data_IF_761794964255
#
_entry.id   IF_761794964255
#
_cell.length_a   1.000
_cell.length_b   1.000
_cell.length_c   1.000
_cell.angle_alpha   90.00
_cell.angle_beta   90.00
_cell.angle_gamma   90.00
#
_symmetry.space_group_name_H-M   'P 1'
#
loop_
_entity.id
_entity.type
_entity.pdbx_description
1 polymer ?
#
# COMPACT_ATOMS: atom_id res chain seq x y z
N UNK A 1 41.60 7.84 -57.47
CA UNK A 1 40.52 7.50 -56.37
C UNK A 1 39.64 8.68 -56.36
N UNK A 2 38.97 9.55 -57.14
CA UNK A 2 38.37 10.47 -57.15
C UNK A 2 37.34 10.13 -55.69
N UNK A 3 37.32 10.86 -54.98
CA UNK A 3 36.20 10.64 -53.62
C UNK A 3 34.75 11.56 -54.11
N UNK A 4 33.41 10.39 -54.16
CA UNK A 4 32.66 11.15 -54.22
C UNK A 4 31.87 11.75 -52.90
N UNK A 5 30.85 12.64 -52.71
CA UNK A 5 30.22 13.07 -51.70
C UNK A 5 28.90 13.15 -52.11
N UNK A 6 28.19 12.47 -51.10
CA UNK A 6 26.59 12.63 -51.38
C UNK A 6 26.10 12.86 -50.27
N UNK A 7 24.78 13.44 -50.14
CA UNK A 7 23.72 13.90 -49.54
C UNK A 7 22.58 13.25 -48.73
N UNK A 8 22.40 12.32 -48.23
CA UNK A 8 21.06 11.79 -47.79
C UNK A 8 20.28 12.88 -46.90
N UNK A 9 19.21 12.71 -47.21
CA UNK A 9 17.79 13.06 -46.74
C UNK A 9 17.48 12.48 -45.33
N UNK A 10 17.16 13.35 -44.18
CA UNK A 10 16.79 12.54 -42.80
C UNK A 10 15.44 13.04 -42.25
N UNK A 11 15.09 11.98 -41.98
CA UNK A 11 13.77 11.60 -41.20
C UNK A 11 13.97 12.20 -39.65
N UNK A 12 14.17 13.51 -38.94
CA UNK A 12 14.13 14.26 -38.16
C UNK A 12 15.54 14.63 -37.86
N UNK A 13 16.05 15.25 -36.68
CA UNK A 13 17.11 15.78 -36.76
C UNK A 13 18.36 14.78 -36.44
N UNK A 14 19.59 14.38 -37.40
CA UNK A 14 19.93 13.47 -36.37
C UNK A 14 20.88 14.14 -35.78
N UNK A 15 21.44 12.74 -34.67
CA UNK A 15 22.18 13.38 -33.57
C UNK A 15 23.76 12.35 -33.75
N UNK A 16 23.16 11.31 -34.47
CA UNK A 16 24.86 10.31 -34.68
C UNK A 16 24.32 9.56 -35.61
N UNK A 17 25.28 9.00 -36.20
CA UNK A 17 25.49 7.34 -37.37
C UNK A 17 25.94 6.39 -36.25
N UNK A 18 25.18 5.59 -36.61
CA UNK A 18 25.52 4.12 -35.50
C UNK A 18 26.03 3.10 -36.50
N UNK A 19 25.94 2.97 -37.62
CA UNK A 19 26.62 2.13 -38.91
C UNK A 19 26.22 2.66 -40.22
N UNK A 20 27.23 2.01 -41.19
CA UNK A 20 27.21 2.76 -42.59
C UNK A 20 28.09 1.09 -43.13
N UNK A 21 27.23 1.36 -44.21
CA UNK A 21 28.53 0.53 -45.13
C UNK A 21 29.41 0.91 -46.14
N UNK A 22 29.27 2.63 -46.08
CA UNK A 22 30.39 3.14 -46.62
C UNK A 22 31.08 4.36 -45.40
N UNK A 23 32.45 4.65 -45.90
CA UNK A 23 33.20 5.59 -44.92
C UNK A 23 31.99 6.83 -44.69
N UNK A 24 31.53 6.84 -43.84
CA UNK A 24 30.54 7.92 -43.75
C UNK A 24 31.62 9.04 -42.99
N UNK A 25 31.26 10.32 -42.92
CA UNK A 25 32.00 11.75 -42.67
C UNK A 25 31.16 12.00 -42.03
N UNK A 26 30.62 12.05 -40.87
CA UNK A 26 28.90 13.34 -40.00
C UNK A 26 29.48 14.90 -40.48
N UNK A 27 29.03 15.12 -41.46
CA UNK A 27 28.40 16.27 -41.12
C UNK A 27 26.88 16.66 -40.69
N UNK A 28 26.53 16.57 -39.50
CA UNK A 28 25.02 16.61 -39.15
C UNK A 28 24.66 18.05 -39.40
N UNK A 29 24.28 18.43 -40.09
CA UNK A 29 23.35 19.23 -40.84
C UNK A 29 21.89 19.34 -40.17
N UNK A 30 21.53 20.36 -40.89
CA UNK A 30 19.97 20.19 -40.44
C UNK A 30 19.23 19.76 -41.62
N UNK A 31 18.81 18.73 -41.07
CA UNK A 31 18.12 17.63 -41.93
C UNK A 31 18.51 16.73 -42.94
N UNK A 32 19.93 16.51 -42.92
CA UNK A 32 21.13 15.30 -44.01
C UNK A 32 22.25 15.10 -43.10
N UNK A 33 22.42 14.07 -43.81
CA UNK A 33 24.10 13.29 -43.46
C UNK A 33 24.80 13.37 -44.65
N UNK A 34 25.85 14.15 -44.51
CA UNK A 34 26.94 13.95 -46.06
C UNK A 34 27.52 12.48 -45.80
N UNK A 35 27.74 11.77 -46.53
CA UNK A 35 28.28 10.38 -47.10
C UNK A 35 29.64 10.29 -48.17
N UNK A 36 30.71 10.65 -47.60
CA UNK A 36 31.87 10.33 -48.56
C UNK A 36 31.62 8.77 -48.83
N UNK A 37 31.62 8.58 -49.97
CA UNK A 37 31.68 7.41 -51.26
C UNK A 37 33.80 6.85 -51.21
N UNK A 38 34.10 6.11 -50.56
CA UNK A 38 35.36 5.29 -50.93
C UNK A 38 35.13 4.13 -51.65
N UNK A 39 34.97 3.46 -52.56
CA UNK A 39 34.37 2.29 -53.16
C UNK A 39 33.84 2.38 -54.61
N UNK A 40 33.01 0.66 -54.84
CA UNK A 40 32.85 0.61 -55.62
C UNK A 40 31.38 0.76 -56.24
N UNK A 41 30.81 1.50 -57.26
CA UNK A 41 29.42 1.64 -57.37
C UNK A 41 28.52 1.15 -56.76
N UNK A 42 27.95 1.31 -55.61
CA UNK A 42 26.46 0.22 -54.76
C UNK A 42 25.91 0.56 -54.13
N UNK A 43 24.99 0.03 -53.42
CA UNK A 43 23.54 -0.14 -52.42
C UNK A 43 24.35 1.07 -50.71
N UNK A 44 24.24 1.92 -50.34
CA UNK A 44 24.51 2.56 -49.03
C UNK A 44 23.41 2.22 -48.49
N UNK A 45 24.12 1.59 -47.44
CA UNK A 45 22.85 1.57 -45.98
C UNK A 45 23.53 2.65 -44.67
N UNK A 46 22.77 3.27 -44.37
CA UNK A 46 23.25 4.22 -42.73
C UNK A 46 22.44 4.65 -41.79
N UNK A 47 22.65 3.63 -40.39
CA UNK A 47 21.45 3.43 -39.70
C UNK A 47 22.40 5.24 -38.95
N UNK A 48 21.12 6.05 -37.95
CA UNK A 48 21.38 7.15 -37.12
C UNK A 48 20.68 7.09 -36.33
N UNK A 49 21.06 8.03 -35.07
CA UNK A 49 20.15 8.59 -34.60
C UNK A 49 19.29 9.31 -34.70
N UNK A 50 18.25 10.12 -34.33
CA UNK A 50 17.52 11.15 -34.96
C UNK A 50 16.80 11.42 -33.88
N UNK A 51 16.32 12.88 -33.26
CA UNK A 51 15.55 13.32 -32.36
C UNK A 51 14.40 13.78 -33.24
N UNK A 52 13.00 12.91 -32.91
CA UNK A 52 12.18 12.68 -33.82
C UNK A 52 11.33 13.46 -33.12
N UNK A 53 10.84 13.02 -31.80
CA UNK A 53 9.67 13.75 -31.28
C UNK A 53 9.76 14.60 -30.29
N UNK A 54 8.77 15.83 -29.73
CA UNK A 54 9.13 16.48 -28.43
C UNK A 54 7.84 15.68 -27.57
N UNK A 55 8.05 16.10 -26.42
CA UNK A 55 7.09 15.40 -25.46
C UNK A 55 6.35 16.59 -24.57
N UNK A 56 5.36 16.53 -25.18
CA UNK A 56 4.17 18.07 -24.65
C UNK A 56 3.24 17.74 -23.91
N UNK A 57 2.58 17.49 -23.01
CA UNK A 57 1.71 17.63 -22.08
C UNK A 57 1.06 16.51 -22.01
N UNK A 58 2.42 15.47 -21.92
CA UNK A 58 2.03 14.15 -21.57
C UNK A 58 1.96 13.19 -23.08
N UNK A 59 1.74 13.78 -24.42
CA UNK A 59 1.75 13.51 -25.78
C UNK A 59 3.24 13.76 -26.22
N UNK A 60 3.42 12.43 -27.37
CA UNK A 60 4.86 12.45 -28.15
C UNK A 60 4.24 13.16 -29.27
N UNK A 61 4.56 14.26 -30.00
CA UNK A 61 4.67 14.91 -30.69
C UNK A 61 5.76 14.72 -31.62
N UNK A 62 5.76 13.64 -33.12
CA UNK A 62 6.54 13.93 -34.16
C UNK A 62 6.26 14.31 -35.42
N UNK A 63 6.95 15.50 -35.96
CA UNK A 63 6.80 16.57 -36.83
C UNK A 63 7.87 16.70 -37.73
N UNK A 64 7.59 16.12 -38.96
CA UNK A 64 8.58 16.13 -39.97
C UNK A 64 8.00 16.03 -41.65
N UNK A 65 9.16 15.94 -42.07
CA UNK A 65 9.13 15.58 -43.56
C UNK A 65 9.73 14.33 -44.06
N UNK A 66 9.04 13.79 -44.62
CA UNK A 66 9.33 12.24 -45.09
C UNK A 66 10.18 13.03 -46.76
N UNK A 67 11.41 12.84 -46.81
CA UNK A 67 12.07 12.60 -48.22
C UNK A 67 11.65 11.23 -49.24
N UNK A 68 11.43 10.43 -48.50
CA UNK A 68 11.36 8.58 -49.02
C UNK A 68 9.76 8.73 -49.50
N UNK A 69 9.94 7.73 -50.74
CA UNK A 69 8.75 7.54 -51.52
C UNK A 69 7.64 6.76 -50.13
N UNK A 70 8.63 5.85 -49.90
CA UNK A 70 7.76 5.39 -48.62
C UNK A 70 9.02 5.17 -47.26
N UNK A 71 8.51 5.70 -46.02
CA UNK A 71 8.89 5.71 -44.89
C UNK A 71 7.84 4.61 -44.26
N UNK A 72 8.35 3.63 -43.10
CA UNK A 72 8.29 2.90 -42.19
C UNK A 72 8.30 3.19 -40.78
N UNK A 73 7.77 3.15 -39.43
CA UNK A 73 7.72 3.89 -38.49
C UNK A 73 6.96 2.18 -37.89
N UNK A 74 7.57 2.29 -36.89
CA UNK A 74 7.67 0.61 -35.68
C UNK A 74 6.77 1.74 -34.83
N UNK A 75 6.17 1.99 -34.36
CA UNK A 75 4.81 2.12 -33.04
C UNK A 75 5.15 0.94 -31.79
N UNK A 76 5.43 1.00 -30.45
CA UNK A 76 4.89 -0.45 -29.74
C UNK A 76 3.49 -0.42 -29.55
N UNK A 77 3.16 -1.83 -29.26
CA UNK A 77 1.61 -1.90 -29.22
C UNK A 77 1.05 -1.11 -28.05
N UNK A 78 1.76 -0.99 -26.99
CA UNK A 78 1.25 0.14 -26.19
C UNK A 78 0.81 1.59 -26.33
N UNK A 79 1.21 1.46 -27.40
CA UNK A 79 1.07 2.88 -27.66
C UNK A 79 -0.39 3.50 -28.50
N UNK A 80 -0.80 4.26 -27.98
CA UNK A 80 -2.25 5.11 -28.82
C UNK A 80 -2.01 6.07 -29.72
N UNK A 81 -2.34 6.31 -30.62
CA UNK A 81 -2.30 6.83 -31.89
C UNK A 81 -3.27 8.21 -31.42
N UNK A 82 -3.07 9.51 -31.16
CA UNK A 82 -4.03 10.56 -31.11
C UNK A 82 -4.68 11.09 -32.40
N UNK A 83 -3.32 11.31 -33.27
CA UNK A 83 -3.69 12.04 -34.09
C UNK A 83 -2.42 11.69 -34.99
N UNK A 84 -2.95 11.56 -36.44
CA UNK A 84 -1.70 10.90 -38.11
C UNK A 84 -2.06 11.40 -39.07
N UNK A 85 -1.09 12.17 -39.32
CA UNK A 85 -1.33 12.90 -41.11
C UNK A 85 -0.65 12.23 -41.80
N UNK A 86 -0.90 12.30 -43.18
CA UNK A 86 -0.05 11.25 -44.13
C UNK A 86 0.06 9.60 -43.74
N UNK A 87 -0.46 9.29 -43.23
CA UNK A 87 -0.79 7.94 -43.68
C UNK A 87 -1.20 6.59 -44.47
N UNK A 88 -0.41 5.80 -45.05
CA UNK A 88 -0.83 5.53 -45.99
C UNK A 88 -1.43 3.77 -46.03
N UNK A 89 -0.71 3.16 -44.87
CA UNK A 89 -1.04 1.86 -44.32
C UNK A 89 -0.49 1.78 -42.96
N UNK A 90 -1.61 0.76 -42.35
CA UNK A 90 -1.20 0.23 -40.56
C UNK A 90 -1.43 -0.79 -40.57
N UNK A 91 -0.79 -1.52 -40.10
CA UNK A 91 -0.82 -3.05 -39.79
C UNK A 91 -0.44 -3.54 -38.37
N UNK A 92 -1.09 -3.90 -37.60
CA UNK A 92 -0.76 -5.14 -36.43
C UNK A 92 -0.13 -5.73 -36.16
N UNK A 93 1.73 -6.03 -36.10
CA UNK A 93 2.44 -6.77 -35.85
C UNK A 93 2.26 -7.47 -34.63
N UNK A 94 2.80 -8.55 -34.26
CA UNK A 94 3.70 -8.95 -32.73
C UNK A 94 4.85 -7.78 -32.28
N UNK A 95 4.13 -7.17 -30.79
CA UNK A 95 4.81 -6.54 -30.40
C UNK A 95 5.12 -4.80 -30.79
N UNK A 96 4.09 -4.50 -32.30
CA UNK A 96 4.84 -3.50 -32.78
C UNK A 96 3.25 -2.72 -33.78
N UNK A 97 2.78 -1.74 -33.75
CA UNK A 97 2.59 -1.20 -34.97
C UNK A 97 3.08 -0.65 -36.31
N UNK A 98 3.07 -1.73 -37.61
CA UNK A 98 3.91 -1.09 -38.82
C UNK A 98 2.96 0.19 -39.37
N UNK A 99 3.22 1.80 -39.25
CA UNK A 99 3.05 2.84 -40.02
C UNK A 99 3.87 2.76 -41.27
N UNK A 100 3.25 2.85 -42.26
CA UNK A 100 3.54 3.37 -43.71
C UNK A 100 3.05 4.77 -44.15
N UNK A 101 4.46 5.75 -44.40
CA UNK A 101 3.85 7.19 -44.77
C UNK A 101 5.04 7.21 -46.16
N UNK A 102 4.00 7.88 -47.07
CA UNK A 102 4.19 8.14 -48.78
C UNK A 102 5.00 9.65 -48.08
N UNK A 103 5.56 10.05 -49.24
CA UNK A 103 6.43 10.84 -49.70
C UNK A 103 5.72 12.39 -49.26
N UNK A 104 6.32 13.44 -48.34
CA UNK A 104 5.67 14.61 -48.04
C UNK A 104 5.58 15.03 -46.10
N UNK A 105 5.03 15.89 -45.78
CA UNK A 105 4.61 16.15 -44.21
C UNK A 105 4.02 14.97 -43.59
N UNK A 106 4.72 14.59 -42.49
CA UNK A 106 4.51 13.62 -41.32
C UNK A 106 4.14 14.04 -39.92
N UNK A 107 2.84 14.07 -39.48
CA UNK A 107 2.63 14.40 -38.15
C UNK A 107 2.23 12.87 -37.72
N UNK A 108 2.52 12.67 -36.65
CA UNK A 108 2.45 11.62 -35.21
C UNK A 108 2.03 11.77 -34.32
N UNK A 109 0.85 11.83 -33.28
CA UNK A 109 0.80 12.17 -32.10
C UNK A 109 0.49 11.15 -31.32
N UNK A 110 0.98 10.81 -30.17
CA UNK A 110 1.07 9.32 -29.70
C UNK A 110 1.54 9.38 -28.27
N UNK A 111 1.06 8.84 -27.39
CA UNK A 111 1.19 8.30 -26.12
C UNK A 111 1.44 6.98 -25.67
N UNK A 112 1.70 6.72 -24.78
CA UNK A 112 2.24 5.38 -24.09
C UNK A 112 0.82 4.93 -23.31
N UNK A 113 0.52 3.77 -23.10
CA UNK A 113 -0.01 3.45 -21.78
C UNK A 113 0.77 3.01 -20.51
N UNK A 114 0.78 3.52 -19.69
CA UNK A 114 1.73 3.07 -18.49
C UNK A 114 1.05 2.19 -18.14
N UNK A 115 0.90 0.97 -18.30
CA UNK A 115 1.05 -0.11 -18.18
C UNK A 115 1.11 0.11 -16.22
N UNK A 116 -0.16 -0.09 -15.53
CA UNK A 116 0.50 0.37 -13.81
C UNK A 116 1.50 -0.81 -13.76
N UNK A 117 2.78 -0.28 -13.54
CA UNK A 117 3.82 -1.07 -13.65
C UNK A 117 3.23 -1.51 -11.53
N UNK A 118 3.08 -3.06 -11.71
CA UNK A 118 2.93 -3.59 -10.69
C UNK A 118 3.95 -3.43 -9.48
N UNK A 119 3.38 -2.61 -8.89
CA UNK A 119 3.99 -1.85 -7.50
C UNK A 119 2.91 -2.48 -6.51
N UNK A 120 3.50 -3.60 -6.22
CA UNK A 120 2.77 -4.09 -5.03
C UNK A 120 2.53 -3.17 -4.01
N UNK A 121 0.87 -2.97 -3.58
CA UNK A 121 0.98 -1.76 -2.30
C UNK A 121 2.21 -1.95 -1.32
N UNK A 122 3.40 -1.27 -1.40
CA UNK A 122 4.43 -1.18 -0.24
C UNK A 122 3.44 -0.07 0.61
N UNK A 123 2.49 -1.00 1.64
CA UNK A 123 2.18 -0.95 2.80
C UNK A 123 3.57 0.00 3.67
N UNK A 124 3.19 1.19 3.89
CA UNK A 124 4.90 1.91 4.46
C UNK A 124 5.27 1.14 5.89
N UNK A 125 6.28 1.00 6.30
CA UNK A 125 6.36 -0.02 7.41
C UNK A 125 5.88 0.93 8.52
N UNK A 126 5.55 2.13 8.40
CA UNK A 126 4.91 2.29 9.83
C UNK A 126 3.36 2.24 9.44
N UNK A 127 2.91 1.40 8.76
CA UNK A 127 1.14 1.15 9.10
C UNK A 127 1.47 -0.44 9.52
N UNK A 128 2.59 -1.10 9.51
CA UNK A 128 2.98 -2.36 9.75
C UNK A 128 3.47 -2.53 11.24
N UNK A 129 3.78 -1.48 11.64
CA UNK A 129 3.88 -0.79 13.28
C UNK A 129 2.41 -0.31 13.99
N UNK A 130 2.29 0.69 13.29
CA UNK A 130 0.61 0.60 13.64
C UNK A 130 -0.57 -0.38 13.91
N UNK A 131 -0.53 -1.14 13.16
CA UNK A 131 -1.27 -2.67 12.75
C UNK A 131 -0.70 -3.24 14.13
N UNK A 132 0.43 -3.52 14.37
CA UNK A 132 0.86 -4.83 15.34
C UNK A 132 0.78 -4.12 16.12
N UNK A 133 0.79 -2.42 16.74
CA UNK A 133 0.41 -1.99 18.27
C UNK A 133 -0.70 -2.02 18.52
N UNK A 134 -1.96 -1.51 17.66
CA UNK A 134 -3.56 -1.90 17.82
C UNK A 134 -3.63 -3.28 18.17
N UNK A 135 -3.17 -4.44 17.39
CA UNK A 135 -3.41 -5.74 17.59
C UNK A 135 -2.97 -5.81 19.31
N UNK A 136 -2.12 -5.53 19.78
CA UNK A 136 -1.69 -5.81 21.43
C UNK A 136 -2.06 -5.47 22.37
N UNK A 137 -3.00 -3.98 22.06
CA UNK A 137 -3.51 -3.41 22.76
C UNK A 137 -4.78 -4.07 22.94
N UNK A 138 -5.32 -4.16 21.58
CA UNK A 138 -6.35 -5.23 21.79
C UNK A 138 -6.67 -6.64 22.44
N UNK A 139 -5.47 -7.54 22.13
CA UNK A 139 -4.96 -8.40 23.10
C UNK A 139 -4.90 -8.47 24.64
N UNK A 140 -4.16 -7.08 24.95
CA UNK A 140 -4.09 -7.04 26.34
C UNK A 140 -5.29 -6.64 26.68
N UNK A 141 -6.67 -5.78 25.88
CA UNK A 141 -7.58 -5.62 26.74
C UNK A 141 -8.80 -6.60 26.81
N UNK A 142 -8.58 -7.80 25.80
CA UNK A 142 -9.39 -9.07 25.98
C UNK A 142 -8.70 -9.60 27.19
N UNK A 143 -7.51 -9.72 27.52
CA UNK A 143 -7.07 -10.89 28.17
C UNK A 143 -7.05 -9.96 29.89
N UNK A 144 -7.12 -8.87 30.15
CA UNK A 144 -7.75 -8.16 30.99
C UNK A 144 -9.25 -8.03 31.41
N UNK A 145 -10.22 -8.05 30.40
CA UNK A 145 -11.22 -8.56 30.55
C UNK A 145 -11.79 -9.79 30.97
N UNK A 146 -11.01 -10.83 30.40
CA UNK A 146 -11.51 -12.21 30.73
C UNK A 146 -10.86 -12.58 32.56
N UNK A 147 -9.65 -11.81 32.45
CA UNK A 147 -8.71 -12.37 33.70
C UNK A 147 -10.10 -11.46 34.88
N UNK A 148 -10.47 -10.46 34.60
CA UNK A 148 -11.46 -9.79 35.55
C UNK A 148 -12.27 -10.23 35.74
N UNK A 149 -13.29 -10.84 34.29
CA UNK A 149 -14.62 -11.89 34.34
C UNK A 149 -14.45 -13.06 35.31
N UNK A 150 -13.15 -14.00 34.88
CA UNK A 150 -12.91 -15.16 35.79
C UNK A 150 -12.47 -15.04 37.54
N UNK A 151 -11.80 -13.61 37.93
CA UNK A 151 -11.83 -13.29 39.15
C UNK A 151 -13.11 -12.94 39.66
N UNK A 152 -14.30 -12.54 38.90
CA UNK A 152 -16.28 -12.23 39.74
C UNK A 152 -16.26 -13.98 39.81
N UNK A 153 -16.08 -14.84 38.73
CA UNK A 153 -16.45 -15.98 38.92
C UNK A 153 -15.94 -16.82 39.96
N UNK A 154 -14.32 -16.93 40.51
CA UNK A 154 -13.64 -17.36 41.54
C UNK A 154 -14.19 -17.06 42.38
N UNK A 155 -14.68 -16.19 42.77
CA UNK A 155 -14.90 -15.29 43.64
C UNK A 155 -16.38 -15.44 44.14
N UNK A 156 -16.86 -16.53 43.49
CA UNK A 156 -18.25 -16.68 43.43
C UNK A 156 -19.06 -18.60 43.83
N UNK A 157 -18.01 -19.54 43.23
CA UNK A 157 -17.72 -20.45 43.41
C UNK A 157 -17.69 -20.87 44.65
N UNK A 158 -19.27 -21.65 45.03
CA UNK A 158 -18.94 -22.11 46.75
C UNK A 158 -19.72 -21.33 47.48
N UNK A 159 -20.11 -20.28 47.24
CA UNK A 159 -21.01 -19.40 48.10
C UNK A 159 -22.42 -19.50 47.61
N UNK A 160 -23.35 -20.14 48.48
CA UNK A 160 -24.61 -20.35 48.48
C UNK A 160 -25.46 -18.56 48.18
N UNK A 161 -26.93 -19.04 47.83
CA UNK A 161 -27.45 -17.44 47.49
C UNK A 161 -27.19 -16.71 48.66
N UNK A 162 -27.75 -17.00 49.87
CA UNK A 162 -27.64 -16.26 50.91
C UNK A 162 -26.08 -16.12 51.25
N UNK A 163 -25.38 -16.58 51.20
CA UNK A 163 -23.57 -15.96 51.28
C UNK A 163 -23.41 -14.68 50.94
N UNK A 164 -24.09 -14.79 49.26
CA UNK A 164 -23.67 -13.95 48.21
C UNK A 164 -24.61 -12.65 48.97
N UNK A 165 -25.73 -12.65 49.42
CA UNK A 165 -26.47 -11.46 50.18
C UNK A 165 -25.82 -10.55 51.54
N UNK A 166 -25.09 -11.44 51.70
CA UNK A 166 -24.37 -11.32 53.00
C UNK A 166 -22.86 -10.57 52.14
N UNK A 167 -22.16 -10.87 51.41
CA UNK A 167 -21.51 -9.95 50.99
C UNK A 167 -21.77 -8.75 49.75
N UNK A 168 -22.78 -8.84 49.42
CA UNK A 168 -23.10 -7.70 48.52
C UNK A 168 -23.81 -6.37 49.33
N UNK A 169 -24.25 -6.70 50.88
CA UNK A 169 -25.26 -5.95 51.67
C UNK A 169 -23.54 -5.30 52.65
N UNK A 170 -22.47 -5.69 52.28
CA UNK A 170 -21.08 -5.21 52.26
C UNK A 170 -20.12 -4.53 51.68
N UNK A 171 -20.68 -4.73 50.71
CA UNK A 171 -20.15 -4.09 49.23
C UNK A 171 -20.02 -2.45 49.27
N UNK A 172 -21.37 -1.88 50.10
CA UNK A 172 -21.40 -0.78 50.55
C UNK A 172 -20.78 0.01 51.91
N UNK A 173 -20.31 -0.86 52.22
CA UNK A 173 -19.29 -0.44 53.36
C UNK A 173 -19.61 -1.30 54.57
N UNK A 174 -19.11 -1.00 56.20
CA UNK A 174 -18.74 -2.00 57.08
C UNK A 174 -20.58 -1.96 57.85
N UNK A 175 -20.85 -3.09 58.03
CA UNK A 175 -22.46 -3.01 58.83
C UNK A 175 -22.36 -4.34 60.23
N UNK A 176 -23.24 -3.46 60.61
CA UNK A 176 -23.72 -4.23 62.26
C UNK A 176 -23.89 -5.85 61.81
N UNK A 177 -24.21 -6.80 63.23
CA UNK A 177 -24.79 -7.19 62.72
C UNK A 177 -26.39 -6.99 62.80
N UNK A 178 -26.86 -6.09 63.96
CA UNK A 178 -28.82 -6.13 63.70
C UNK A 178 -28.67 -5.22 62.16
N UNK A 179 -28.08 -4.56 61.63
CA UNK A 179 -28.19 -3.82 60.24
C UNK A 179 -28.66 -4.93 59.14
N UNK A 180 -27.48 -5.82 59.20
CA UNK A 180 -27.19 -7.45 58.23
C UNK A 180 -28.45 -7.95 58.46
N UNK A 181 -29.23 -8.69 59.72
CA UNK A 181 -29.86 -9.23 59.98
C UNK A 181 -31.47 -8.74 59.59
N UNK A 182 -31.44 -7.12 59.34
CA UNK A 182 -32.55 -6.49 59.26
C UNK A 182 -32.65 -6.31 57.34
N UNK A 183 -31.78 -5.99 57.07
CA UNK A 183 -31.72 -5.94 55.60
C UNK A 183 -31.70 -7.80 55.04
N UNK A 184 -31.31 -8.64 55.25
CA UNK A 184 -31.09 -10.15 55.69
C UNK A 184 -32.37 -10.92 55.89
N UNK A 185 -33.26 -11.55 54.93
CA UNK A 185 -34.17 -12.31 55.35
C UNK A 185 -33.79 -13.46 55.80
N UNK A 186 -33.01 -14.09 57.12
CA UNK A 186 -32.66 -14.89 57.66
C UNK A 186 -33.07 -15.26 59.25
N UNK A 187 -33.02 -15.97 60.00
CA UNK A 187 -32.80 -16.87 61.07
C UNK A 187 -31.55 -16.29 61.58
N UNK A 188 -31.08 -16.04 62.94
CA UNK A 188 -29.75 -15.25 64.28
C UNK A 188 -29.54 -16.46 63.84
N UNK A 189 -29.08 -17.59 64.00
CA UNK A 189 -28.59 -18.37 63.82
C UNK A 189 -27.87 -19.40 62.52
N UNK A 190 -28.96 -19.45 61.47
CA UNK A 190 -28.55 -19.20 60.38
C UNK A 190 -27.35 -17.86 59.78
N UNK A 191 -27.69 -16.78 60.21
CA UNK A 191 -26.45 -15.62 59.76
C UNK A 191 -25.00 -15.89 60.09
N UNK A 192 -25.28 -16.05 61.42
CA UNK A 192 -24.02 -16.37 62.11
C UNK A 192 -23.16 -17.57 61.82
N UNK A 193 -23.59 -18.65 61.14
CA UNK A 193 -23.19 -19.63 60.62
C UNK A 193 -22.88 -19.05 59.73
N UNK A 194 -23.28 -18.24 58.69
CA UNK A 194 -23.13 -18.30 57.14
C UNK A 194 -20.97 -16.89 57.26
N UNK A 195 -21.96 -16.10 58.44
CA UNK A 195 -20.62 -14.99 58.72
C UNK A 195 -19.38 -16.12 58.90
N UNK A 196 -19.49 -16.57 60.09
CA UNK A 196 -18.10 -17.61 60.53
C UNK A 196 -17.65 -18.11 59.25
N UNK A 197 -18.62 -18.83 58.31
CA UNK A 197 -17.97 -19.52 57.42
C UNK A 197 -17.13 -18.37 56.35
N UNK A 198 -18.01 -17.19 56.12
CA UNK A 198 -17.24 -16.48 55.27
C UNK A 198 -15.67 -15.65 55.68
N UNK A 199 -15.93 -15.72 57.12
CA UNK A 199 -14.57 -14.98 58.26
C UNK A 199 -13.78 -16.40 57.59
N UNK A 200 -14.04 -17.61 58.00
CA UNK A 200 -12.98 -18.78 57.81
C UNK A 200 -12.40 -18.90 56.34
N UNK A 201 -13.33 -18.35 55.41
CA UNK A 201 -12.73 -18.51 53.91
C UNK A 201 -12.14 -16.89 53.56
N UNK A 202 -12.15 -16.26 54.20
CA UNK A 202 -11.79 -15.17 53.92
C UNK A 202 -12.50 -13.66 52.96
N UNK A 203 -13.45 -13.91 53.03
CA UNK A 203 -14.25 -13.07 52.14
C UNK A 203 -14.63 -11.69 52.79
N UNK A 204 -15.14 -11.87 54.71
CA UNK A 204 -15.06 -10.74 55.17
C UNK A 204 -14.21 -11.16 56.50
N UNK A 205 -13.84 -9.72 57.18
CA UNK A 205 -13.74 -9.74 58.33
C UNK A 205 -14.37 -8.55 59.39
N UNK A 206 -14.05 -9.36 60.81
CA UNK A 206 -15.05 -8.56 62.15
C UNK A 206 -14.16 -7.24 62.69
N UNK A 207 -14.55 -6.16 62.81
CA UNK A 207 -13.75 -5.03 62.98
C UNK A 207 -14.53 -4.31 64.53
N UNK A 208 -13.62 -4.19 65.43
CA UNK A 208 -14.65 -3.60 66.11
C UNK A 208 -14.27 -1.79 66.22
N UNK A 209 -15.00 -0.99 66.11
CA UNK A 209 -15.41 0.08 66.43
C UNK A 209 -16.13 0.81 67.28
N UNK A 210 -15.76 1.73 68.16
CA UNK A 210 -16.27 2.53 69.22
C UNK A 210 -17.27 1.77 70.07
N UNK A 211 -16.46 0.60 70.76
CA UNK A 211 -17.28 -0.70 71.32
C UNK A 211 -17.81 -1.82 70.69
N UNK A 212 -18.50 -1.17 69.45
CA UNK A 212 -19.65 -1.82 68.46
C UNK A 212 -18.96 -2.59 67.61
N UNK A 213 -19.19 -4.35 67.40
CA UNK A 213 -18.81 -4.99 66.54
C UNK A 213 -19.77 -4.32 65.06
N UNK A 214 -18.68 -4.67 64.27
CA UNK A 214 -18.73 -4.49 62.32
C UNK A 214 -18.18 -5.64 61.65
N UNK A 215 -18.98 -5.90 60.44
CA UNK A 215 -18.69 -6.46 59.20
C UNK A 215 -18.32 -5.89 58.19
N UNK A 216 -17.21 -6.16 57.53
CA UNK A 216 -16.34 -5.69 56.88
C UNK A 216 -15.88 -6.73 55.41
N UNK A 217 -16.06 -6.40 54.26
CA UNK A 217 -14.81 -7.03 52.87
C UNK A 217 -13.76 -7.07 53.26
N UNK A 218 -12.65 -8.49 53.41
CA UNK A 218 -11.67 -8.68 53.77
C UNK A 218 -10.83 -8.48 52.20
N UNK A 219 -9.94 -6.95 52.21
CA UNK A 219 -9.31 -6.19 50.91
C UNK A 219 -7.51 -7.09 50.50
N UNK A 220 -8.02 -7.94 49.88
CA UNK A 220 -6.93 -8.61 49.76
C UNK A 220 -5.97 -7.77 49.02
N UNK A 221 -4.84 -7.13 49.96
CA UNK A 221 -3.52 -6.68 49.44
C UNK A 221 -3.21 -7.41 48.55
N UNK A 222 -2.56 -7.91 47.25
CA UNK A 222 -1.21 -7.53 46.58
C UNK A 222 -0.24 -7.70 47.13
N UNK A 223 0.03 -8.57 47.12
CA UNK A 223 2.15 -8.47 47.86
C UNK A 223 2.53 -8.87 46.07
#
# INVERSE_FOLDING_TARGET
MDSEYTTLPTVGKPIAVVNSSAKTYTNLGEGYIEVLYLGEPGNVSVTYLAELAELSNGLYVAEFYNPYEELIAYLRVDAVVVEVVNLSHMARRVGYYELRFPKGYVKLVYTYLETPSGGQPRLPWGYLYVALATALVGLGAVAIYYVRRSRKEQLLEGLDERDRAIIQALESGPRTPQELLKELDMSKATFYRRVKRLISLGYIEQIKKDGKVYYKLKSRRKS
#
